data_IF_317892257659
#
_entry.id   IF_317892257659
#
_cell.length_a   1.000
_cell.length_b   1.000
_cell.length_c   1.000
_cell.angle_alpha   90.00
_cell.angle_beta   90.00
_cell.angle_gamma   90.00
#
_symmetry.space_group_name_H-M   'P 1'
#
loop_
_entity.id
_entity.type
_entity.pdbx_description
1 polymer ?
#
# COMPACT_ATOMS: atom_id res chain seq x y z
N UNK A 1 14.97 6.31 -16.06
CA UNK A 1 14.18 7.43 -15.62
C UNK A 1 13.70 7.10 -14.18
N UNK A 2 13.12 8.56 -13.46
CA UNK A 2 13.09 8.61 -12.44
C UNK A 2 11.18 8.70 -12.04
N UNK A 3 10.94 7.77 -10.89
CA UNK A 3 9.61 7.74 -10.75
C UNK A 3 9.07 7.58 -9.14
N UNK A 4 8.20 7.84 -8.36
CA UNK A 4 8.29 7.71 -7.05
C UNK A 4 6.67 6.49 -6.99
N UNK A 5 7.10 5.38 -6.32
CA UNK A 5 6.08 4.24 -6.66
C UNK A 5 6.05 3.69 -5.22
N UNK A 6 5.37 2.86 -4.80
CA UNK A 6 4.80 2.40 -3.32
C UNK A 6 5.76 1.08 -3.54
N UNK A 7 6.82 1.05 -2.38
CA UNK A 7 7.44 -0.03 -2.28
C UNK A 7 7.11 -1.62 -2.21
N UNK A 8 5.31 -1.60 -1.93
CA UNK A 8 4.70 -3.00 -2.11
C UNK A 8 4.87 -3.81 -3.34
N UNK A 9 5.03 -2.64 -4.69
CA UNK A 9 5.07 -3.10 -5.89
C UNK A 9 6.49 -3.43 -6.34
N UNK A 10 7.08 -2.71 -5.91
CA UNK A 10 8.65 -2.57 -6.55
C UNK A 10 9.49 -3.35 -6.22
N UNK A 11 9.12 -3.73 -4.49
CA UNK A 11 10.43 -4.68 -3.52
C UNK A 11 10.96 -5.78 -4.20
N UNK A 12 10.12 -6.56 -5.31
CA UNK A 12 11.17 -7.69 -5.86
C UNK A 12 12.79 -6.73 -6.56
N UNK A 13 12.01 -5.84 -7.75
CA UNK A 13 12.90 -4.88 -8.36
C UNK A 13 14.11 -4.10 -7.39
N UNK A 14 13.55 -3.79 -6.64
CA UNK A 14 14.77 -3.46 -5.69
C UNK A 14 15.90 -4.70 -4.85
N UNK A 15 15.30 -5.23 -4.54
CA UNK A 15 16.13 -6.61 -4.37
C UNK A 15 16.82 -7.29 -5.50
N UNK A 16 16.32 -7.37 -6.61
CA UNK A 16 17.04 -7.79 -7.59
C UNK A 16 18.08 -6.52 -8.37
N UNK A 17 18.11 -5.22 -7.31
CA UNK A 17 19.09 -4.40 -7.86
C UNK A 17 18.62 -4.22 -8.99
N UNK A 18 17.71 -4.01 -9.97
CA UNK A 18 16.94 -3.41 -11.01
C UNK A 18 16.47 -2.19 -10.72
N UNK A 19 16.29 -2.27 -9.50
CA UNK A 19 15.89 -0.57 -8.82
C UNK A 19 16.57 0.01 -7.95
N UNK A 20 16.97 1.55 -7.77
CA UNK A 20 17.25 2.07 -6.45
C UNK A 20 16.75 2.87 -5.93
N UNK A 21 16.62 3.16 -4.40
CA UNK A 21 16.28 4.20 -3.87
C UNK A 21 16.96 5.13 -4.05
N UNK A 22 16.64 6.39 -4.19
CA UNK A 22 16.85 8.06 -4.91
C UNK A 22 16.74 9.06 -3.81
N UNK A 23 18.00 9.99 -3.25
CA UNK A 23 17.08 11.00 -2.05
C UNK A 23 16.35 9.97 -0.98
N UNK A 24 16.86 9.02 -0.11
CA UNK A 24 16.87 8.23 0.99
C UNK A 24 16.41 9.44 2.19
N UNK A 25 17.06 10.66 2.26
CA UNK A 25 17.08 11.78 2.98
C UNK A 25 15.88 12.27 2.87
N UNK A 26 14.70 12.56 1.95
CA UNK A 26 13.97 13.04 1.47
C UNK A 26 12.57 12.33 1.35
N UNK A 27 11.60 12.21 2.30
CA UNK A 27 10.81 11.63 3.00
C UNK A 27 8.67 12.76 2.03
N UNK A 28 8.40 12.34 1.20
CA UNK A 28 7.16 13.06 0.63
C UNK A 28 6.02 13.08 1.77
N UNK A 29 4.83 13.50 1.85
CA UNK A 29 3.52 12.95 2.61
C UNK A 29 3.44 11.51 2.47
N UNK A 30 2.64 11.12 3.87
CA UNK A 30 2.20 9.78 3.38
C UNK A 30 0.84 9.92 2.78
N UNK A 31 0.98 8.67 1.99
CA UNK A 31 -0.24 8.62 1.16
C UNK A 31 -0.65 7.54 2.29
N UNK A 32 -2.65 7.80 2.09
CA UNK A 32 -3.32 6.60 2.39
C UNK A 32 -3.70 5.89 1.54
N UNK A 33 -3.78 4.62 1.98
CA UNK A 33 -5.00 3.25 1.30
C UNK A 33 -6.51 3.23 1.58
N UNK A 34 -7.36 3.52 0.97
CA UNK A 34 -8.69 3.92 1.18
C UNK A 34 -9.54 2.18 0.76
N UNK A 35 -9.75 1.40 1.19
CA UNK A 35 -10.91 0.46 0.63
C UNK A 35 -12.34 1.47 0.85
N UNK A 36 -13.22 1.44 -0.60
CA UNK A 36 -14.47 2.05 -0.63
C UNK A 36 -15.21 1.17 -1.11
N UNK A 37 -16.66 1.16 -0.24
CA UNK A 37 -17.87 0.20 -0.60
C UNK A 37 -18.80 1.26 -0.74
N UNK A 38 -20.19 0.80 -1.90
CA UNK A 38 -21.18 1.44 -1.40
C UNK A 38 -22.06 1.72 -0.17
N UNK A 39 -22.42 2.76 -0.07
CA UNK A 39 -23.32 3.28 1.39
C UNK A 39 -24.50 2.41 1.38
N UNK A 40 -24.56 1.34 2.20
CA UNK A 40 -25.65 0.00 2.56
C UNK A 40 -25.16 0.27 3.98
N UNK A 41 -26.68 0.54 4.58
CA UNK A 41 -27.35 -0.56 5.79
C UNK A 41 -26.78 -1.72 5.98
N UNK A 42 -26.64 -2.85 5.10
CA UNK A 42 -26.43 -4.49 5.43
C UNK A 42 -25.10 -4.59 4.67
N UNK A 43 -24.22 -4.45 4.85
CA UNK A 43 -22.79 -5.44 4.33
C UNK A 43 -23.13 -6.08 4.31
N UNK A 44 -23.21 -7.70 3.30
CA UNK A 44 -22.54 -8.80 3.41
C UNK A 44 -21.54 -9.47 3.97
N UNK A 45 -21.39 -10.95 4.94
CA UNK A 45 -20.39 -11.26 5.56
C UNK A 45 -19.47 -11.06 4.75
N UNK A 46 -19.09 -11.46 3.60
CA UNK A 46 -18.08 -11.98 2.74
C UNK A 46 -17.44 -10.39 2.54
N UNK A 47 -18.38 -9.30 2.06
CA UNK A 47 -17.49 -8.08 2.09
C UNK A 47 -16.58 -7.62 3.55
N UNK A 48 -17.15 -7.99 4.63
CA UNK A 48 -16.75 -7.58 5.65
C UNK A 48 -15.27 -8.33 5.78
N UNK A 49 -15.35 -10.12 5.77
CA UNK A 49 -14.08 -10.49 6.06
C UNK A 49 -13.22 -9.86 4.93
N UNK A 50 -13.76 -9.79 3.76
CA UNK A 50 -12.40 -8.94 2.54
C UNK A 50 -12.17 -7.70 3.30
N UNK A 51 -12.77 -6.92 3.50
CA UNK A 51 -12.21 -5.55 4.18
C UNK A 51 -11.28 -5.93 5.21
N UNK A 52 -11.81 -6.94 6.37
CA UNK A 52 -10.78 -6.88 7.21
C UNK A 52 -9.71 -8.08 7.27
N UNK A 53 -9.73 -8.90 6.15
CA UNK A 53 -8.20 -9.78 5.48
C UNK A 53 -7.54 -8.38 4.91
N UNK A 54 -8.29 -7.64 4.25
CA UNK A 54 -7.35 -6.66 3.59
C UNK A 54 -6.64 -5.83 4.55
N UNK A 55 -7.47 -5.03 5.08
CA UNK A 55 -7.21 -4.05 6.35
C UNK A 55 -5.87 -4.89 7.37
N UNK A 56 -6.06 -6.13 7.80
CA UNK A 56 -4.88 -6.85 8.27
C UNK A 56 -3.57 -7.15 6.98
N UNK A 57 -3.43 -7.09 5.94
CA UNK A 57 -2.70 -7.52 5.36
C UNK A 57 -2.05 -6.12 4.61
N UNK A 58 -2.32 -4.93 4.73
CA UNK A 58 -1.81 -3.74 4.34
C UNK A 58 -1.88 -3.19 5.30
N UNK A 59 -1.98 -2.93 6.38
CA UNK A 59 -1.65 -1.99 7.71
C UNK A 59 -0.71 -1.70 7.92
N UNK A 60 0.63 -2.75 7.14
CA UNK A 60 1.93 -2.26 7.66
C UNK A 60 2.88 -2.04 6.51
N UNK A 61 1.96 -1.67 5.27
CA UNK A 61 2.91 -0.89 3.91
C UNK A 61 3.43 0.41 4.00
N UNK A 62 2.43 1.42 5.10
CA UNK A 62 2.63 2.89 5.03
C UNK A 62 3.78 2.55 6.10
N UNK A 63 4.01 1.78 6.43
CA UNK A 63 5.04 2.02 7.94
C UNK A 63 6.43 2.25 7.91
N UNK A 64 7.07 1.95 6.66
CA UNK A 64 8.42 1.68 6.10
C UNK A 64 8.40 3.02 4.87
N UNK A 65 8.80 4.46 5.14
CA UNK A 65 8.88 5.43 4.10
C UNK A 65 9.90 6.57 5.38
#
# INVERSE_FOLDING_TARGET
GIARLPDFIIDRELADGRLVEILADWSPMNIALHLLTPPSTLRPARVELVIDFLSQRFRNLCTRV
#
